data_IF_167636224133
#
_entry.id   IF_167636224133
#
_cell.length_a   1.000
_cell.length_b   1.000
_cell.length_c   1.000
_cell.angle_alpha   90.00
_cell.angle_beta   90.00
_cell.angle_gamma   90.00
#
_symmetry.space_group_name_H-M   'P 1'
#
loop_
_entity.id
_entity.type
_entity.pdbx_description
1 polymer ?
#
# COMPACT_ATOMS: atom_id res chain seq x y z
N UNK A 1 14.45 -11.66 -18.17
CA UNK A 1 14.10 -11.27 -16.48
C UNK A 1 14.81 -11.98 -15.45
N UNK A 2 15.60 -11.63 -14.32
CA UNK A 2 16.21 -11.93 -13.15
C UNK A 2 14.99 -12.45 -12.64
N UNK A 3 15.41 -13.35 -11.69
CA UNK A 3 14.59 -13.95 -10.26
C UNK A 3 13.85 -12.65 -9.59
N UNK A 4 14.85 -11.69 -8.75
CA UNK A 4 14.66 -11.20 -8.12
C UNK A 4 14.09 -10.00 -8.46
N UNK A 5 14.23 -9.05 -9.64
CA UNK A 5 13.63 -8.08 -10.42
C UNK A 5 12.09 -8.69 -10.82
N UNK A 6 11.88 -9.98 -11.15
CA UNK A 6 10.35 -10.87 -11.23
C UNK A 6 9.78 -10.44 -9.70
N UNK A 7 10.54 -10.75 -9.10
CA UNK A 7 9.37 -10.71 -7.39
C UNK A 7 9.20 -9.40 -6.86
N UNK A 8 10.26 -8.43 -6.96
CA UNK A 8 9.65 -7.13 -7.04
C UNK A 8 8.79 -6.42 -8.18
N UNK A 9 8.82 -6.84 -9.15
CA UNK A 9 7.58 -6.36 -9.67
C UNK A 9 6.54 -6.94 -9.64
N UNK A 10 6.34 -8.47 -9.30
CA UNK A 10 4.81 -8.92 -8.49
C UNK A 10 4.41 -8.50 -7.07
N UNK A 11 5.58 -8.21 -6.50
CA UNK A 11 5.22 -7.60 -5.30
C UNK A 11 4.84 -6.36 -5.63
N UNK A 12 4.78 -5.22 -6.50
CA UNK A 12 4.62 -3.93 -6.94
C UNK A 12 3.31 -3.74 -7.25
N UNK A 13 3.22 -4.72 -7.77
CA UNK A 13 1.96 -4.70 -8.47
C UNK A 13 0.62 -5.73 -7.68
N UNK A 14 0.99 -6.30 -6.30
CA UNK A 14 0.25 -6.85 -5.13
C UNK A 14 -0.07 -5.52 -4.45
N UNK A 15 1.05 -4.64 -4.42
CA UNK A 15 0.39 -3.29 -3.26
C UNK A 15 -0.14 -2.51 -4.54
N UNK A 16 -0.32 -2.25 -5.56
CA UNK A 16 -0.87 -1.26 -6.04
C UNK A 16 -2.13 -1.59 -6.19
N UNK A 17 -2.74 -2.93 -6.26
CA UNK A 17 -3.89 -3.12 -6.86
C UNK A 17 -4.74 -4.52 -5.93
N UNK A 18 -4.15 -4.60 -4.58
CA UNK A 18 -4.40 -4.83 -3.57
C UNK A 18 -4.27 -6.40 -3.13
N UNK A 19 -5.23 -6.79 -4.49
CA UNK A 19 -5.11 -8.41 -5.32
C UNK A 19 -4.94 -8.27 -6.68
N UNK A 20 -4.21 -9.55 -7.24
CA UNK A 20 -3.81 -9.92 -7.87
C UNK A 20 -3.85 -11.34 -8.63
N UNK A 21 -4.74 -11.61 -9.23
CA UNK A 21 -4.95 -13.23 -9.90
C UNK A 21 -3.62 -13.49 -10.22
N UNK A 22 -3.84 -14.92 -10.40
CA UNK A 22 -2.25 -15.27 -11.15
C UNK A 22 -1.85 -14.98 -12.27
N UNK A 23 -3.45 -15.36 -13.65
CA UNK A 23 -3.23 -15.31 -14.99
C UNK A 23 -2.65 -13.52 -15.12
N UNK A 24 -2.88 -12.66 -14.47
CA UNK A 24 -2.46 -11.05 -14.29
C UNK A 24 -1.13 -11.34 -14.04
N UNK A 25 -0.54 -11.90 -13.37
CA UNK A 25 0.67 -11.74 -12.90
C UNK A 25 1.60 -12.65 -13.89
N UNK A 26 1.03 -14.03 -14.63
CA UNK A 26 1.81 -14.44 -15.70
C UNK A 26 1.96 -13.91 -16.79
N UNK A 27 0.76 -12.71 -16.89
CA UNK A 27 0.64 -12.21 -18.37
C UNK A 27 1.68 -11.02 -18.33
N UNK A 28 1.92 -10.10 -16.91
CA UNK A 28 2.74 -9.15 -16.78
C UNK A 28 3.91 -9.53 -16.32
N UNK A 29 4.28 -10.80 -16.34
CA UNK A 29 5.72 -11.07 -15.90
C UNK A 29 6.35 -11.45 -17.39
N UNK A 30 5.71 -11.91 -17.91
CA UNK A 30 5.81 -12.96 -19.14
C UNK A 30 6.35 -14.56 -18.55
N UNK A 31 5.53 -15.10 -17.85
CA UNK A 31 6.14 -16.23 -17.27
C UNK A 31 4.77 -17.11 -16.71
N UNK A 32 4.76 -18.70 -16.62
CA UNK A 32 4.15 -19.55 -16.63
C UNK A 32 3.28 -19.46 -15.16
N UNK A 33 2.23 -19.64 -14.66
CA UNK A 33 1.52 -19.70 -13.46
C UNK A 33 2.09 -20.13 -12.90
N UNK A 34 2.73 -21.32 -13.32
CA UNK A 34 4.13 -22.46 -12.36
C UNK A 34 4.77 -21.75 -11.56
N UNK A 35 5.51 -20.88 -12.86
CA UNK A 35 6.31 -19.91 -12.05
C UNK A 35 6.15 -18.70 -11.32
N UNK A 36 4.86 -18.25 -11.54
CA UNK A 36 4.63 -17.42 -10.34
C UNK A 36 4.33 -17.90 -9.02
N UNK A 37 3.29 -19.05 -9.34
CA UNK A 37 3.13 -19.75 -7.96
C UNK A 37 3.70 -20.21 -6.95
N UNK A 38 5.53 -20.22 -7.46
CA UNK A 38 6.41 -20.23 -6.72
C UNK A 38 7.08 -19.32 -6.24
N UNK A 39 7.09 -17.85 -6.75
CA UNK A 39 7.48 -16.63 -6.51
C UNK A 39 6.48 -15.89 -5.57
N UNK A 40 5.38 -16.55 -5.50
CA UNK A 40 4.37 -15.99 -4.69
C UNK A 40 4.66 -16.83 -3.42
N UNK A 41 4.78 -18.10 -2.91
CA UNK A 41 4.97 -19.07 -1.92
C UNK A 41 6.53 -18.45 -1.29
N UNK A 42 7.69 -17.93 -2.27
CA UNK A 42 8.49 -16.99 -1.35
C UNK A 42 7.95 -16.18 -0.67
N UNK A 43 7.49 -15.18 -1.51
CA UNK A 43 7.13 -13.57 -0.94
C UNK A 43 6.21 -13.97 0.21
N UNK A 44 5.10 -14.83 0.13
CA UNK A 44 4.26 -15.01 1.63
C UNK A 44 4.96 -15.59 2.56
N UNK A 45 5.60 -16.42 2.08
CA UNK A 45 7.32 -16.95 3.05
C UNK A 45 8.15 -16.39 3.93
N UNK A 46 8.50 -14.91 3.34
CA UNK A 46 8.87 -13.72 4.05
C UNK A 46 8.10 -13.15 4.48
N UNK A 47 6.25 -12.94 4.61
CA UNK A 47 5.15 -12.27 4.95
C UNK A 47 5.32 -10.79 4.44
N UNK A 48 5.18 -11.18 2.78
CA UNK A 48 5.46 -10.06 2.16
C UNK A 48 3.85 -9.54 1.69
N UNK A 49 3.27 -10.65 1.13
CA UNK A 49 1.95 -11.52 0.58
C UNK A 49 0.73 -12.51 1.43
N UNK A 50 -0.24 -12.52 1.10
CA UNK A 50 -0.90 -13.96 0.83
C UNK A 50 -1.31 -14.05 -0.39
N UNK A 51 -1.28 -15.68 -0.20
CA UNK A 51 -1.85 -16.37 -1.29
C UNK A 51 -3.33 -16.55 -0.66
N UNK A 52 -3.85 -16.71 -2.18
CA UNK A 52 -5.38 -16.88 -2.18
C UNK A 52 -5.45 -17.75 -3.45
N UNK A 53 -6.32 -18.69 -3.49
CA UNK A 53 -6.61 -19.59 -4.34
C UNK A 53 -6.49 -19.12 -5.63
N UNK A 54 -6.80 -18.58 -5.63
CA UNK A 54 -6.68 -17.66 -7.60
C UNK A 54 -5.56 -16.33 -8.28
N UNK A 55 -4.70 -16.33 -6.67
CA UNK A 55 -3.61 -14.90 -6.92
C UNK A 55 -3.07 -14.90 -5.53
N UNK A 56 -2.86 -13.33 -5.15
CA UNK A 56 -2.22 -13.23 -4.33
C UNK A 56 -3.21 -12.00 -3.64
N UNK A 57 -2.84 -11.75 -2.71
CA UNK A 57 -3.70 -10.72 -1.87
C UNK A 57 -2.58 -9.56 -1.09
N UNK A 58 -2.49 -8.60 -0.70
CA UNK A 58 -1.56 -8.09 0.13
C UNK A 58 -1.54 -8.06 1.29
N UNK A 59 -0.62 -8.51 2.21
CA UNK A 59 -1.04 -9.08 3.33
C UNK A 59 0.01 -7.79 4.35
N UNK A 60 -0.78 -6.89 4.42
CA UNK A 60 0.41 -5.77 5.76
C UNK A 60 -0.20 -4.61 5.10
N UNK A 61 -0.50 -3.51 6.16
CA UNK A 61 0.03 -2.29 5.70
C UNK A 61 1.38 -2.06 5.68
N UNK A 62 1.48 -1.58 4.37
CA UNK A 62 2.83 -1.11 3.80
C UNK A 62 4.14 -1.34 4.76
N UNK A 63 4.84 -2.06 5.03
CA UNK A 63 6.51 -2.08 5.45
C UNK A 63 6.66 -0.60 5.61
N UNK A 64 6.79 0.25 4.29
CA UNK A 64 6.93 1.48 4.28
C UNK A 64 6.74 2.00 5.63
N UNK A 65 7.86 2.54 6.45
CA UNK A 65 8.03 3.78 7.90
C UNK A 65 7.15 4.55 7.81
N UNK A 66 6.26 4.87 8.93
CA UNK A 66 6.08 6.50 8.98
C UNK A 66 6.26 7.58 8.29
N UNK A 67 7.67 7.79 8.18
CA UNK A 67 8.26 9.26 7.03
C UNK A 67 7.92 8.39 6.12
N UNK A 68 8.52 6.94 5.21
CA UNK A 68 8.01 6.80 4.05
C UNK A 68 6.40 6.83 3.72
N UNK A 69 5.62 6.51 4.18
CA UNK A 69 4.40 7.13 4.21
C UNK A 69 3.94 8.50 3.88
N UNK A 70 4.91 9.48 4.83
CA UNK A 70 4.76 10.83 4.55
C UNK A 70 5.18 11.14 3.86
N UNK A 71 6.33 10.81 3.27
CA UNK A 71 6.78 11.25 1.86
C UNK A 71 5.81 11.12 0.61
N UNK A 72 5.35 9.79 0.74
CA UNK A 72 4.70 9.45 -0.34
C UNK A 72 3.36 10.09 -0.89
N UNK A 73 3.00 10.56 -1.40
CA UNK A 73 1.91 11.60 -2.14
C UNK A 73 2.03 12.37 -0.49
N UNK A 74 2.96 13.41 -0.58
CA UNK A 74 2.99 14.03 0.94
C UNK A 74 2.46 15.86 0.73
N UNK A 75 2.62 16.05 -0.65
CA UNK A 75 1.88 17.42 -1.26
C UNK A 75 0.30 17.23 -0.89
N UNK A 76 -0.33 16.28 -1.63
CA UNK A 76 -1.50 15.67 -2.01
C UNK A 76 -2.22 15.60 -0.20
N UNK A 77 -1.50 14.52 0.86
CA UNK A 77 -1.88 14.77 1.76
C UNK A 77 -1.82 16.08 3.05
N UNK A 78 -1.07 17.19 2.24
CA UNK A 78 -0.91 18.37 3.37
C UNK A 78 -2.35 19.16 2.94
N UNK A 79 -2.71 19.35 1.40
CA UNK A 79 -3.62 20.20 0.69
C UNK A 79 -4.61 19.25 1.58
N UNK A 80 -5.02 17.63 1.52
CA UNK A 80 -6.18 17.30 2.56
C UNK A 80 -6.31 17.86 3.75
N UNK A 81 -4.84 17.52 4.65
CA UNK A 81 -4.44 18.15 5.81
C UNK A 81 -5.58 20.00 5.95
N UNK A 82 -5.02 20.53 5.22
CA UNK A 82 -5.63 22.18 5.26
C UNK A 82 -7.12 22.17 4.63
N UNK A 83 -7.38 21.58 3.82
CA UNK A 83 -9.15 21.85 3.69
C UNK A 83 -9.97 21.23 4.66
N UNK A 84 -9.66 19.88 5.41
CA UNK A 84 -10.16 19.38 6.07
C UNK A 84 -10.03 20.27 7.69
N UNK A 85 -8.81 20.67 8.59
CA UNK A 85 -9.13 21.94 9.15
C UNK A 85 -10.30 22.90 9.04
N UNK A 86 -9.75 23.65 7.87
CA UNK A 86 -10.39 24.42 7.60
C UNK A 86 -12.20 24.12 7.33
N UNK A 87 -12.99 23.12 7.66
CA UNK A 87 -14.25 22.74 7.97
C UNK A 87 -14.45 22.07 8.86
N UNK A 88 -13.41 22.45 10.29
CA UNK A 88 -13.80 22.01 11.52
C UNK A 88 -14.29 23.37 12.33
N UNK A 89 -15.22 23.59 12.90
CA UNK A 89 -15.93 24.54 14.18
C UNK A 89 -15.17 24.82 14.94
N UNK A 90 -15.71 25.28 15.91
CA UNK A 90 -15.20 25.63 17.77
C UNK A 90 -16.54 24.59 18.07
N UNK A 91 -16.09 24.00 18.84
CA UNK A 91 -17.11 23.36 19.63
C UNK A 91 -17.43 21.97 18.79
N UNK A 92 -16.88 21.60 17.80
CA UNK A 92 -16.64 20.14 17.48
C UNK A 92 -15.97 19.43 17.81
N UNK A 93 -16.32 17.97 17.81
CA UNK A 93 -16.13 16.55 19.08
C UNK A 93 -15.35 16.49 17.46
N UNK A 94 -13.88 15.82 17.34
CA UNK A 94 -13.16 15.38 16.43
C UNK A 94 -12.39 14.32 16.75
N UNK A 95 -12.73 13.03 15.76
CA UNK A 95 -11.90 11.81 16.11
C UNK A 95 -10.98 11.51 15.17
N UNK A 96 -9.46 11.87 15.38
CA UNK A 96 -8.79 11.46 14.11
C UNK A 96 -7.96 10.00 14.12
N UNK A 97 -8.38 9.05 12.93
CA UNK A 97 -7.34 7.68 13.49
C UNK A 97 -5.93 7.66 12.96
N UNK A 98 -4.96 6.78 13.08
CA UNK A 98 -3.92 6.30 12.78
C UNK A 98 -3.56 6.62 11.03
N UNK A 99 -2.54 7.55 10.84
CA UNK A 99 -2.43 7.60 9.40
C UNK A 99 -1.20 9.08 8.93
N UNK A 100 -0.71 8.56 8.09
CA UNK A 100 0.27 10.03 7.70
C UNK A 100 -1.15 11.41 7.33
N UNK A 101 -1.85 10.79 6.59
CA UNK A 101 -2.94 11.77 5.72
C UNK A 101 -3.68 12.75 7.24
N UNK A 102 -4.43 11.74 8.22
CA UNK A 102 -5.00 12.29 9.60
C UNK A 102 -3.85 12.68 10.60
N UNK A 103 -2.56 13.11 10.33
CA UNK A 103 -1.73 13.48 10.96
C UNK A 103 -1.55 15.05 10.44
N UNK A 104 -1.46 15.05 8.59
CA UNK A 104 -1.50 16.60 8.22
C UNK A 104 -3.01 17.22 9.02
N UNK A 105 -3.86 16.98 8.82
CA UNK A 105 -5.45 17.72 9.76
C UNK A 105 -4.76 17.41 10.77
N UNK A 106 -4.04 16.68 12.24
CA UNK A 106 -3.92 16.92 13.21
C UNK A 106 -3.08 18.51 13.57
N UNK A 107 -2.11 18.61 12.44
CA UNK A 107 -1.05 19.49 12.19
C UNK A 107 -1.50 20.53 11.93
N UNK A 108 -2.49 20.87 11.21
CA UNK A 108 -3.37 21.95 10.87
C UNK A 108 -4.88 22.61 11.66
N UNK A 109 -4.78 21.66 13.17
CA UNK A 109 -6.08 22.44 13.84
C UNK A 109 -5.02 22.17 15.14
N UNK A 110 -3.40 22.40 15.17
CA UNK A 110 -2.97 23.10 16.74
C UNK A 110 -2.65 24.28 15.83
N UNK A 111 -3.21 25.81 16.78
CA UNK A 111 -3.00 27.09 16.57
C UNK A 111 -1.70 26.84 17.11
#
# INVERSE_FOLDING_TARGET
>A
MLLDQRRQQILSHIESDGFVSLQQLSDRAGVSESTIRRDLEYLEKVGQIRRTRGGAAYVGESITTLDERSVKSGPQKLAIGKAAAALIETGDSVLLDGGTTTLEVARHLVG
#
